data_IF_138431465011
#
_entry.id   IF_138431465011
#
_cell.length_a   1.000
_cell.length_b   1.000
_cell.length_c   1.000
_cell.angle_alpha   90.00
_cell.angle_beta   90.00
_cell.angle_gamma   90.00
#
_symmetry.space_group_name_H-M   'P 1'
#
loop_
_entity.id
_entity.type
_entity.pdbx_description
1 polymer ?
#
# COMPACT_ATOMS: atom_id res chain seq x y z
N UNK A 1 11.50 64.50 38.83
CA UNK A 1 10.59 64.01 38.09
C UNK A 1 10.45 63.43 36.98
N UNK A 2 11.64 64.06 36.19
CA UNK A 2 11.81 63.40 34.94
C UNK A 2 12.27 62.38 34.53
N UNK A 3 13.17 61.87 35.30
CA UNK A 3 14.11 59.94 35.32
C UNK A 3 12.95 58.80 35.07
N UNK A 4 12.05 59.03 35.63
CA UNK A 4 11.06 58.02 36.15
C UNK A 4 10.21 57.29 34.85
N UNK A 5 9.37 58.35 33.90
CA UNK A 5 8.88 57.92 33.33
C UNK A 5 9.46 57.13 31.90
N UNK A 6 10.45 57.14 31.43
CA UNK A 6 11.45 56.71 30.24
C UNK A 6 11.29 54.85 31.03
N UNK A 7 11.87 54.84 32.30
CA UNK A 7 12.53 53.10 32.92
C UNK A 7 10.93 52.67 33.03
N UNK A 8 9.69 52.99 33.24
CA UNK A 8 8.55 52.45 33.55
C UNK A 8 7.86 51.98 32.35
N UNK A 9 8.51 52.83 31.56
CA UNK A 9 7.72 52.89 29.91
C UNK A 9 8.70 51.66 29.43
N UNK A 10 9.94 51.09 29.60
CA UNK A 10 10.51 50.21 29.36
C UNK A 10 10.87 49.27 30.02
N UNK A 11 10.21 48.84 31.36
CA UNK A 11 10.05 47.96 31.98
C UNK A 11 8.73 47.43 31.06
N UNK A 12 7.77 48.42 30.85
CA UNK A 12 6.18 47.82 30.56
C UNK A 12 6.46 47.23 29.39
N UNK A 13 7.48 47.87 28.35
CA UNK A 13 7.49 47.22 27.13
C UNK A 13 8.52 45.81 27.04
N UNK A 14 9.08 45.74 28.24
CA UNK A 14 9.41 44.91 28.38
C UNK A 14 8.48 43.09 28.99
N UNK A 15 7.45 43.21 29.48
CA UNK A 15 6.65 43.08 30.31
C UNK A 15 5.68 41.87 29.24
N UNK A 16 5.32 43.36 27.84
CA UNK A 16 5.04 43.27 27.09
C UNK A 16 5.37 42.17 25.98
N UNK A 17 6.48 42.36 25.70
CA UNK A 17 7.37 41.46 24.77
C UNK A 17 7.50 40.06 25.70
N UNK A 18 6.93 39.94 26.59
CA UNK A 18 7.28 38.28 27.45
C UNK A 18 5.92 37.59 27.41
N UNK A 19 5.05 37.90 26.83
CA UNK A 19 3.64 37.50 25.81
C UNK A 19 3.43 36.89 24.22
N UNK A 20 5.00 36.84 23.98
CA UNK A 20 5.42 36.18 22.71
C UNK A 20 4.94 34.70 22.91
N UNK A 21 3.49 34.46 22.70
CA UNK A 21 3.24 33.13 21.92
C UNK A 21 3.43 31.95 22.83
N UNK A 22 3.32 31.39 24.19
CA UNK A 22 3.13 30.29 24.39
C UNK A 22 1.75 29.47 23.90
N UNK A 23 1.47 29.69 23.16
CA UNK A 23 0.69 28.51 22.06
C UNK A 23 0.39 27.05 22.99
N UNK A 24 -0.45 27.34 23.69
CA UNK A 24 -0.53 25.94 24.25
C UNK A 24 -0.84 25.16 23.63
N UNK A 25 -0.78 24.19 22.95
CA UNK A 25 -1.53 23.36 22.18
C UNK A 25 -2.44 22.78 23.06
N UNK A 26 -3.71 22.52 23.02
CA UNK A 26 -4.74 21.98 23.89
C UNK A 26 -4.86 20.51 23.33
N UNK A 27 -4.28 20.07 22.67
CA UNK A 27 -4.15 18.29 22.06
C UNK A 27 -3.02 17.70 22.23
N UNK A 28 -2.40 17.12 23.33
CA UNK A 28 -1.54 16.39 23.73
C UNK A 28 -0.53 15.63 22.56
N UNK A 29 -1.34 15.11 21.83
CA UNK A 29 -0.63 14.22 21.17
C UNK A 29 -0.63 14.72 19.74
N UNK A 30 -1.45 15.66 19.07
CA UNK A 30 -1.56 16.79 17.72
C UNK A 30 -0.70 17.40 18.04
N UNK A 31 0.40 17.31 16.52
CA UNK A 31 1.12 18.95 16.42
C UNK A 31 0.89 19.00 14.95
N UNK A 32 1.29 19.89 14.55
CA UNK A 32 1.51 20.62 13.56
C UNK A 32 2.51 20.85 13.29
N UNK A 33 3.21 20.84 11.94
CA UNK A 33 4.35 21.41 11.39
C UNK A 33 4.36 21.44 9.74
N UNK A 34 4.29 22.76 9.35
CA UNK A 34 4.53 23.55 8.22
C UNK A 34 3.21 22.26 7.27
N UNK A 35 2.37 22.59 7.96
CA UNK A 35 0.71 22.36 7.25
C UNK A 35 0.62 20.88 7.86
N UNK A 36 1.76 20.06 8.05
CA UNK A 36 1.25 18.46 8.02
C UNK A 36 0.83 18.42 9.38
N UNK A 37 0.04 17.17 9.61
CA UNK A 37 -0.75 16.58 10.86
C UNK A 37 -0.09 15.78 11.37
N UNK A 38 0.65 15.59 12.46
CA UNK A 38 1.19 14.16 13.34
C UNK A 38 0.18 13.74 14.38
N UNK A 39 -0.26 13.17 14.64
CA UNK A 39 -0.60 12.27 15.66
C UNK A 39 0.65 11.17 16.30
N UNK A 40 0.72 11.75 17.90
CA UNK A 40 1.44 10.58 18.36
C UNK A 40 2.86 11.19 17.74
N UNK A 41 3.46 12.26 16.95
CA UNK A 41 4.53 12.42 16.51
C UNK A 41 4.71 13.96 16.65
N UNK A 42 6.11 14.44 16.59
CA UNK A 42 6.37 15.92 16.68
C UNK A 42 7.01 15.96 15.37
N UNK A 43 7.24 14.95 14.37
CA UNK A 43 7.95 15.15 12.87
C UNK A 43 7.52 14.42 12.00
N UNK A 44 6.01 14.90 11.84
CA UNK A 44 4.93 14.68 10.80
C UNK A 44 6.08 14.46 9.24
N UNK A 45 6.40 13.56 8.72
CA UNK A 45 6.84 13.17 7.09
C UNK A 45 5.77 13.40 6.05
N UNK A 46 4.55 13.25 6.43
CA UNK A 46 3.45 13.05 5.22
C UNK A 46 2.23 14.16 5.77
N UNK A 47 1.55 14.77 5.08
CA UNK A 47 0.31 15.69 5.17
C UNK A 47 -0.08 15.06 6.01
N UNK A 48 -0.82 13.48 6.76
CA UNK A 48 -1.27 12.84 7.78
C UNK A 48 -0.08 11.89 8.58
N UNK A 49 0.66 11.85 9.40
CA UNK A 49 1.60 10.70 10.17
C UNK A 49 0.93 10.85 11.28
N UNK A 50 0.60 9.23 11.76
CA UNK A 50 0.29 8.67 12.72
C UNK A 50 0.84 7.57 13.25
N UNK A 51 1.85 8.03 14.52
CA UNK A 51 2.93 7.28 15.15
C UNK A 51 1.83 6.02 16.33
N UNK A 52 1.19 5.15 15.39
CA UNK A 52 0.23 4.51 16.21
C UNK A 52 -1.06 3.84 15.56
N UNK A 53 -1.94 2.98 15.66
CA UNK A 53 -2.76 2.63 15.12
C UNK A 53 -4.14 3.19 14.53
N UNK A 54 -4.93 3.24 13.47
CA UNK A 54 -5.57 3.96 13.19
C UNK A 54 -6.89 2.94 12.91
N UNK A 55 -7.93 3.20 13.64
CA UNK A 55 -9.47 2.50 13.96
C UNK A 55 -10.03 3.33 12.97
N UNK A 56 -10.77 2.58 12.52
CA UNK A 56 -11.88 3.61 11.09
C UNK A 56 -12.81 2.03 10.94
N UNK A 57 -13.88 2.54 10.15
CA UNK A 57 -14.81 1.64 9.91
C UNK A 57 -14.35 1.72 8.50
N UNK A 58 -13.88 2.15 7.17
CA UNK A 58 -13.44 2.26 6.17
C UNK A 58 -12.44 2.80 5.77
N UNK A 59 -11.48 2.54 4.68
CA UNK A 59 -10.70 3.20 4.24
C UNK A 59 -10.99 3.74 2.55
N UNK A 60 -11.33 4.90 1.91
CA UNK A 60 -11.73 4.93 0.77
C UNK A 60 -10.04 5.47 -0.17
N UNK A 61 -9.80 4.72 -0.91
CA UNK A 61 -8.05 4.87 -1.65
C UNK A 61 -8.19 4.95 -3.05
N UNK A 62 -8.35 6.69 -3.48
CA UNK A 62 -8.48 6.92 -4.71
C UNK A 62 -7.30 6.32 -5.57
N UNK A 63 -7.85 5.34 -7.01
CA UNK A 63 -6.91 4.90 -7.98
C UNK A 63 -6.29 5.64 -8.86
N UNK A 64 -6.35 6.98 -8.56
CA UNK A 64 -5.99 8.09 -9.34
C UNK A 64 -4.53 7.81 -10.33
N UNK A 65 -4.39 7.01 -11.45
CA UNK A 65 -3.61 7.22 -12.19
C UNK A 65 -3.07 5.49 -11.89
N UNK A 66 -3.43 5.06 -10.87
CA UNK A 66 -3.71 3.54 -10.67
C UNK A 66 -4.48 2.67 -11.66
N UNK A 67 -3.41 1.45 -12.51
CA UNK A 67 -4.43 0.75 -12.96
C UNK A 67 -4.89 -0.41 -12.14
N UNK A 68 -6.11 -1.12 -12.68
CA UNK A 68 -7.15 -2.12 -11.70
C UNK A 68 -6.16 -3.41 -12.55
N UNK A 69 -5.92 -4.18 -12.04
CA UNK A 69 -5.61 -5.77 -12.35
C UNK A 69 -6.37 -6.67 -13.59
N UNK A 70 -7.43 -6.28 -13.95
CA UNK A 70 -8.64 -6.74 -14.68
C UNK A 70 -7.91 -7.35 -16.24
N UNK A 71 -6.21 -6.58 -16.67
CA UNK A 71 -5.51 -6.55 -17.61
C UNK A 71 -5.29 -8.30 -17.74
N UNK A 72 -4.93 -8.62 -16.63
CA UNK A 72 -4.67 -10.08 -16.06
C UNK A 72 -5.42 -11.07 -17.02
N UNK A 73 -6.64 -11.11 -16.47
CA UNK A 73 -8.00 -11.84 -17.62
C UNK A 73 -7.98 -11.09 -19.11
N UNK A 74 -8.35 -9.94 -19.12
CA UNK A 74 -8.41 -9.53 -20.59
C UNK A 74 -6.71 -10.38 -21.42
N UNK A 75 -5.79 -9.90 -20.98
CA UNK A 75 -4.78 -10.70 -21.89
C UNK A 75 -4.83 -12.37 -21.51
N UNK A 76 -5.17 -13.10 -20.81
CA UNK A 76 -5.38 -14.07 -21.49
C UNK A 76 -6.49 -15.17 -22.24
N UNK A 77 -7.47 -13.95 -21.76
CA UNK A 77 -8.68 -14.33 -22.14
C UNK A 77 -8.95 -13.86 -24.17
N UNK A 78 -9.02 -12.75 -24.43
CA UNK A 78 -8.51 -11.78 -25.64
C UNK A 78 -7.60 -11.93 -26.31
N UNK A 79 -6.36 -12.14 -25.76
CA UNK A 79 -5.27 -11.82 -26.09
C UNK A 79 -3.94 -10.65 -25.90
N UNK A 80 -5.11 -10.07 -25.69
CA UNK A 80 -4.25 -8.52 -25.14
C UNK A 80 -5.34 -7.34 -24.08
N UNK A 81 -4.78 -6.91 -23.42
CA UNK A 81 -5.04 -5.62 -22.66
C UNK A 81 -4.82 -4.33 -23.11
N UNK A 82 -5.82 -3.37 -23.53
CA UNK A 82 -5.34 -2.30 -23.29
C UNK A 82 -4.63 -1.25 -22.48
N UNK A 83 -5.47 -1.53 -20.93
CA UNK A 83 -4.58 -1.23 -19.71
C UNK A 83 -3.52 -1.52 -19.48
N UNK A 84 -2.73 -2.41 -19.87
CA UNK A 84 -1.44 -3.07 -19.71
C UNK A 84 -1.11 -4.13 -20.92
N UNK A 85 -0.46 -3.48 -21.85
CA UNK A 85 -0.21 -4.02 -23.21
C UNK A 85 0.81 -5.26 -23.18
N UNK A 86 1.94 -4.57 -22.11
CA UNK A 86 3.44 -5.83 -21.83
C UNK A 86 2.87 -6.99 -21.01
N UNK A 87 1.46 -6.61 -20.58
CA UNK A 87 1.11 -8.27 -19.64
C UNK A 87 1.50 -9.28 -19.90
N UNK A 88 2.14 -10.27 -19.14
CA UNK A 88 2.25 -11.66 -19.41
C UNK A 88 2.11 -12.40 -18.72
N UNK A 89 1.29 -13.36 -18.12
CA UNK A 89 1.22 -13.96 -17.63
C UNK A 89 2.52 -15.35 -17.72
N UNK A 90 2.87 -15.19 -16.87
CA UNK A 90 4.16 -16.12 -16.72
C UNK A 90 3.80 -18.00 -16.53
N UNK A 91 4.66 -18.34 -17.25
CA UNK A 91 4.28 -20.16 -16.42
C UNK A 91 4.99 -20.61 -15.40
N UNK A 92 4.27 -21.89 -15.35
CA UNK A 92 4.55 -22.77 -13.96
C UNK A 92 6.01 -22.88 -13.31
N UNK A 93 6.52 -23.45 -14.52
CA UNK A 93 7.91 -23.76 -14.67
C UNK A 93 8.91 -22.19 -13.96
N UNK A 94 8.37 -21.42 -15.18
CA UNK A 94 9.21 -19.81 -14.48
C UNK A 94 9.10 -19.54 -12.99
N UNK A 95 7.62 -19.52 -12.91
CA UNK A 95 6.94 -19.00 -11.63
C UNK A 95 7.83 -19.71 -10.29
N UNK A 96 8.27 -21.22 -10.68
CA UNK A 96 8.97 -21.73 -9.87
C UNK A 96 10.35 -21.67 -9.55
N UNK A 97 10.76 -21.66 -10.54
CA UNK A 97 12.39 -21.20 -10.75
C UNK A 97 12.64 -19.26 -10.13
N UNK A 98 11.63 -18.58 -9.75
CA UNK A 98 11.85 -17.21 -9.63
C UNK A 98 11.07 -17.85 -8.03
N UNK A 99 10.73 -18.17 -7.27
CA UNK A 99 10.22 -18.18 -5.95
C UNK A 99 11.42 -19.30 -5.55
N UNK A 100 11.87 -20.14 -5.84
CA UNK A 100 12.85 -21.13 -5.55
C UNK A 100 14.01 -20.05 -5.71
N UNK A 101 14.03 -19.27 -5.95
CA UNK A 101 15.29 -18.05 -6.14
C UNK A 101 14.89 -17.44 -4.88
N UNK A 102 14.00 -16.76 -5.05
CA UNK A 102 13.90 -15.17 -4.13
C UNK A 102 12.83 -15.31 -2.98
N UNK A 103 12.46 -16.74 -2.94
CA UNK A 103 11.87 -16.25 -1.48
C UNK A 103 10.35 -15.85 -1.64
N UNK A 104 9.82 -15.34 -2.57
CA UNK A 104 8.60 -14.53 -2.63
C UNK A 104 8.23 -14.61 -3.98
N UNK A 105 7.04 -13.74 -3.96
CA UNK A 105 6.33 -14.26 -5.44
C UNK A 105 6.85 -12.88 -6.16
N UNK A 106 7.22 -13.25 -7.68
CA UNK A 106 7.48 -12.13 -8.55
C UNK A 106 6.11 -10.80 -8.51
N UNK A 107 7.05 -9.68 -8.06
CA UNK A 107 6.36 -8.00 -8.00
C UNK A 107 5.20 -7.80 -6.61
N UNK A 108 6.16 -8.65 -6.05
CA UNK A 108 5.58 -8.68 -4.14
C UNK A 108 7.27 -8.27 -3.66
N UNK A 109 6.52 -7.46 -2.89
CA UNK A 109 7.85 -6.53 -2.15
C UNK A 109 8.94 -7.79 -0.72
N UNK A 110 10.18 -7.82 -1.10
CA UNK A 110 10.51 -8.92 -0.19
C UNK A 110 9.78 -8.37 1.57
N UNK A 111 9.93 -9.24 2.70
CA UNK A 111 9.75 -9.26 3.97
C UNK A 111 10.39 -8.43 4.65
N UNK A 112 12.13 -8.05 3.82
CA UNK A 112 13.33 -7.09 4.13
C UNK A 112 12.59 -5.68 3.37
N UNK A 113 12.17 -5.63 2.64
CA UNK A 113 11.72 -4.47 2.08
C UNK A 113 10.74 -3.30 2.94
N UNK A 114 9.76 -4.76 2.81
CA UNK A 114 8.31 -4.41 3.74
C UNK A 114 8.71 -4.07 5.32
N UNK A 115 9.83 -4.26 5.42
CA UNK A 115 10.29 -4.23 7.31
C UNK A 115 10.80 -2.99 7.44
N UNK A 116 11.59 -2.43 6.15
CA UNK A 116 12.09 -1.06 6.44
C UNK A 116 11.29 0.02 5.78
N UNK A 117 10.75 -0.07 4.66
CA UNK A 117 9.79 1.02 3.94
C UNK A 117 8.56 0.33 4.51
N UNK A 118 7.63 0.02 4.80
CA UNK A 118 6.38 -0.62 5.27
C UNK A 118 5.61 -1.18 3.96
N UNK A 119 4.34 -0.47 4.28
CA UNK A 119 3.73 -1.47 2.82
C UNK A 119 2.67 0.17 2.50
N UNK A 120 2.34 0.50 1.29
CA UNK A 120 1.69 1.00 0.93
C UNK A 120 0.48 0.51 0.67
N UNK A 121 -0.83 0.86 1.46
CA UNK A 121 -1.79 0.21 1.26
C UNK A 121 -2.77 0.06 -0.22
N UNK A 122 -2.70 0.76 -1.05
CA UNK A 122 -3.45 0.72 -2.00
C UNK A 122 -2.84 -0.09 -3.37
N UNK A 123 -1.18 -0.19 -3.14
CA UNK A 123 -0.58 -0.64 -4.00
C UNK A 123 -0.56 -2.58 -4.05
N UNK A 124 -0.10 -2.17 -2.15
CA UNK A 124 0.08 -4.01 -1.93
C UNK A 124 -1.95 -4.45 -2.05
N UNK A 125 -3.00 -3.65 -2.05
CA UNK A 125 -4.34 -4.27 -2.05
C UNK A 125 -4.20 -4.93 -3.78
N UNK A 126 -4.11 -3.54 -5.07
CA UNK A 126 -3.37 -3.73 -5.97
C UNK A 126 -2.76 -5.22 -6.82
N UNK A 127 -1.47 -5.63 -5.78
CA UNK A 127 -0.65 -6.47 -6.43
C UNK A 127 -1.33 -7.73 -5.90
N UNK A 128 -1.93 -7.74 -4.68
CA UNK A 128 -2.92 -8.85 -3.85
C UNK A 128 -4.47 -9.36 -5.04
N UNK A 129 -4.97 -8.01 -5.38
CA UNK A 129 -5.85 -8.85 -6.63
C UNK A 129 -5.26 -9.46 -7.69
N UNK A 130 -4.16 -8.59 -8.69
CA UNK A 130 -3.23 -9.24 -9.33
C UNK A 130 -2.97 -10.39 -9.24
N UNK A 131 -2.34 -11.08 -7.68
CA UNK A 131 -2.64 -12.63 -7.73
C UNK A 131 -3.50 -13.09 -7.66
N UNK A 132 -4.62 -12.84 -7.31
CA UNK A 132 -5.61 -13.54 -7.08
C UNK A 132 -6.35 -14.25 -8.46
N UNK A 133 -5.94 -12.91 -9.64
CA UNK A 133 -6.65 -13.08 -10.71
C UNK A 133 -5.33 -14.31 -11.60
N UNK A 134 -4.41 -13.84 -10.78
CA UNK A 134 -3.02 -14.78 -11.78
C UNK A 134 -3.33 -16.49 -11.17
N UNK A 135 -3.28 -16.30 -9.97
CA UNK A 135 -4.27 -17.97 -9.65
C UNK A 135 -4.90 -18.74 -9.59
N UNK A 136 -6.40 -17.40 -10.26
CA UNK A 136 -7.69 -18.09 -10.88
C UNK A 136 -7.35 -18.78 -12.37
N UNK A 137 -6.21 -17.97 -13.10
CA UNK A 137 -6.05 -18.30 -14.14
C UNK A 137 -4.69 -19.78 -13.84
N UNK A 138 -4.40 -20.10 -13.16
CA UNK A 138 -3.98 -21.51 -12.86
C UNK A 138 -4.62 -22.51 -12.47
N UNK A 139 -5.68 -22.32 -11.37
CA UNK A 139 -6.34 -23.15 -11.04
C UNK A 139 -7.35 -23.91 -12.41
N UNK A 140 -7.93 -22.81 -13.12
CA UNK A 140 -8.52 -22.83 -14.16
C UNK A 140 -7.53 -23.63 -15.23
N UNK A 141 -6.26 -23.77 -15.26
CA UNK A 141 -5.47 -24.67 -16.77
C UNK A 141 -5.45 -25.87 -15.75
N UNK A 142 -5.64 -26.02 -14.25
CA UNK A 142 -5.13 -27.35 -13.62
C UNK A 142 -6.05 -27.91 -14.00
N UNK A 143 -7.63 -27.14 -13.85
CA UNK A 143 -8.51 -28.07 -13.69
C UNK A 143 -9.08 -28.36 -15.02
N UNK A 144 -8.91 -27.68 -16.11
CA UNK A 144 -8.61 -28.69 -17.52
C UNK A 144 -7.54 -29.87 -17.89
N UNK A 145 -6.61 -29.62 -17.21
CA UNK A 145 -5.45 -30.90 -17.28
C UNK A 145 -6.08 -31.97 -16.77
N UNK A 146 -6.52 -31.59 -15.34
CA UNK A 146 -7.28 -32.96 -14.99
C UNK A 146 -8.11 -33.58 -14.94
N UNK A 147 -9.57 -32.61 -16.23
CA UNK A 147 -10.24 -33.27 -16.60
C UNK A 147 -10.10 -34.27 -17.76
N UNK A 148 -9.12 -33.37 -18.53
CA UNK A 148 -8.59 -34.56 -19.89
C UNK A 148 -7.81 -35.60 -18.90
N UNK A 149 -7.08 -35.68 -18.05
CA UNK A 149 -6.34 -37.18 -17.18
C UNK A 149 -7.27 -37.95 -17.03
N UNK A 150 -8.78 -37.24 -16.29
CA UNK A 150 -10.04 -38.54 -16.02
C UNK A 150 -10.28 -38.95 -17.09
N UNK A 151 -10.72 -38.20 -18.15
CA UNK A 151 -11.22 -38.85 -19.47
C UNK A 151 -10.22 -40.10 -19.83
N UNK A 152 -9.02 -39.82 -19.87
CA UNK A 152 -7.85 -40.52 -20.42
C UNK A 152 -7.82 -41.73 -19.38
N UNK A 153 -8.61 -42.05 -18.40
CA UNK A 153 -8.45 -42.81 -17.48
C UNK A 153 -9.51 -43.53 -17.78
N UNK A 154 -10.97 -43.40 -17.99
CA UNK A 154 -12.33 -43.60 -17.82
C UNK A 154 -12.26 -44.66 -19.58
N UNK A 155 -11.69 -43.96 -20.22
CA UNK A 155 -11.46 -44.75 -21.80
C UNK A 155 -10.59 -46.00 -21.40
N UNK A 156 -9.35 -45.80 -20.78
CA UNK A 156 -8.52 -46.59 -20.35
C UNK A 156 -8.80 -47.98 -19.98
N UNK A 157 -10.07 -47.43 -19.02
CA UNK A 157 -10.54 -48.84 -18.36
C UNK A 157 -11.52 -49.33 -19.26
N UNK A 158 -12.45 -48.96 -20.32
CA UNK A 158 -13.32 -49.55 -20.93
C UNK A 158 -13.06 -50.47 -22.09
N UNK A 159 -11.33 -49.99 -22.58
CA UNK A 159 -11.05 -50.83 -23.51
C UNK A 159 -10.58 -52.21 -23.07
N UNK A 160 -10.26 -52.45 -21.64
CA UNK A 160 -10.12 -53.72 -21.12
C UNK A 160 -11.21 -54.79 -20.69
N UNK A 161 -12.54 -54.04 -20.71
CA UNK A 161 -13.81 -55.35 -20.57
C UNK A 161 -14.13 -55.59 -22.36
#
# INVERSE_FOLDING_TARGET
MKKIFPTIVFAITLLFCFSAAAQRNPFKNLSEKNGKIGIGTDFPDELLTVKGKIHTQEVLVDLNGAIAPDYVFESYFNGFSEAMPEYKLISLEELEAFVKKNNHLPNVPSAETMQNEGIFLKEMNLILLKKIEELTLYILQQQKEIDVLKQLVLSSETVKE
#
